data_IF_189190219656
#
_entry.id   IF_189190219656
#
_cell.length_a   1.000
_cell.length_b   1.000
_cell.length_c   1.000
_cell.angle_alpha   90.00
_cell.angle_beta   90.00
_cell.angle_gamma   90.00
#
_symmetry.space_group_name_H-M   'P 1'
#
loop_
_entity.id
_entity.type
_entity.pdbx_description
1 polymer ?
#
# COMPACT_ATOMS: atom_id res chain seq x y z
N UNK A 1 -52.30 -11.47 -52.51
CA UNK A 1 -51.47 -11.30 -52.38
C UNK A 1 -50.33 -10.46 -52.65
N UNK A 2 -49.60 -9.79 -51.11
CA UNK A 2 -48.60 -9.87 -50.08
C UNK A 2 -48.58 -8.78 -49.20
N UNK A 3 -49.70 -8.95 -47.96
CA UNK A 3 -49.44 -7.92 -46.78
C UNK A 3 -47.71 -7.68 -46.65
N UNK A 4 -47.15 -6.72 -46.35
CA UNK A 4 -46.05 -6.91 -45.29
C UNK A 4 -45.79 -5.13 -44.35
N UNK A 5 -46.91 -4.93 -43.68
CA UNK A 5 -46.49 -4.52 -42.29
C UNK A 5 -45.46 -4.51 -41.65
N UNK A 6 -44.31 -3.86 -41.00
CA UNK A 6 -43.95 -4.62 -39.78
C UNK A 6 -43.38 -2.77 -39.78
N UNK A 7 -43.76 -2.21 -38.07
CA UNK A 7 -43.83 -2.14 -36.86
C UNK A 7 -42.35 -1.53 -36.59
N UNK A 8 -42.61 -0.53 -35.94
CA UNK A 8 -42.31 0.73 -34.81
C UNK A 8 -42.34 -0.45 -33.84
N UNK A 9 -40.73 -0.68 -33.42
CA UNK A 9 -40.37 -1.20 -32.08
C UNK A 9 -39.63 -0.37 -31.13
N UNK A 10 -40.44 0.59 -30.32
CA UNK A 10 -39.93 1.28 -29.43
C UNK A 10 -38.99 0.37 -28.40
N UNK A 11 -37.92 0.36 -27.93
CA UNK A 11 -37.07 -0.13 -26.88
C UNK A 11 -36.85 0.71 -25.88
N UNK A 12 -37.87 1.05 -25.07
CA UNK A 12 -37.60 1.57 -23.60
C UNK A 12 -36.37 1.13 -22.95
N UNK A 13 -35.35 1.92 -22.94
CA UNK A 13 -33.92 1.36 -21.86
C UNK A 13 -34.39 2.12 -20.81
N UNK A 14 -34.81 0.93 -20.12
CA UNK A 14 -35.19 0.91 -18.57
C UNK A 14 -33.81 1.32 -17.80
N UNK A 15 -33.27 2.58 -17.17
CA UNK A 15 -32.62 3.52 -16.09
C UNK A 15 -32.21 2.04 -14.74
N UNK A 16 -31.48 0.98 -14.90
CA UNK A 16 -30.66 0.57 -13.82
C UNK A 16 -29.81 1.69 -13.21
N UNK A 17 -30.29 2.44 -12.55
CA UNK A 17 -29.33 3.10 -11.53
C UNK A 17 -28.36 2.90 -10.73
N UNK A 18 -27.39 2.32 -11.26
CA UNK A 18 -26.28 1.14 -10.28
C UNK A 18 -26.24 2.12 -8.96
N UNK A 19 -26.46 2.10 -7.41
CA UNK A 19 -25.79 2.97 -6.59
C UNK A 19 -24.54 3.53 -6.71
N UNK A 20 -24.28 4.80 -7.26
CA UNK A 20 -22.75 5.10 -6.94
C UNK A 20 -22.34 5.13 -5.40
N UNK A 21 -21.56 4.34 -4.87
CA UNK A 21 -20.87 3.92 -3.97
C UNK A 21 -19.75 5.23 -4.22
N UNK A 22 -19.65 6.46 -3.65
CA UNK A 22 -18.64 7.31 -3.85
C UNK A 22 -17.08 6.75 -3.51
N UNK A 23 -16.21 6.35 -4.49
CA UNK A 23 -15.07 6.73 -4.77
C UNK A 23 -14.11 7.63 -4.64
N UNK A 24 -14.04 8.36 -3.66
CA UNK A 24 -13.14 9.42 -3.21
C UNK A 24 -12.45 8.40 -2.07
N UNK A 25 -10.61 8.51 -1.81
CA UNK A 25 -10.36 9.08 -0.91
C UNK A 25 -10.72 10.28 -0.45
N UNK A 26 -11.60 10.96 -0.16
CA UNK A 26 -12.05 12.39 0.02
C UNK A 26 -10.56 12.94 0.73
N UNK A 27 -10.37 14.40 0.27
CA UNK A 27 -10.00 15.44 1.39
C UNK A 27 -10.05 15.28 2.63
N UNK A 28 -11.37 14.81 2.85
CA UNK A 28 -12.19 14.41 4.45
C UNK A 28 -12.11 13.26 5.05
N UNK A 29 -11.65 12.45 3.98
CA UNK A 29 -11.44 10.66 5.03
C UNK A 29 -11.03 10.69 6.56
N UNK A 30 -11.99 10.03 7.48
CA UNK A 30 -12.02 9.75 8.70
C UNK A 30 -10.36 8.75 8.51
N UNK A 31 -9.50 9.19 9.57
CA UNK A 31 -8.15 8.81 10.13
C UNK A 31 -8.27 6.97 10.23
N UNK A 32 -9.58 6.31 10.80
CA UNK A 32 -9.71 5.66 10.20
C UNK A 32 -9.89 4.70 9.14
N UNK A 33 -10.77 5.21 8.24
CA UNK A 33 -10.93 4.91 7.02
C UNK A 33 -9.72 4.90 6.75
N UNK A 34 -8.74 6.06 6.61
CA UNK A 34 -6.99 5.91 6.38
C UNK A 34 -6.60 4.60 6.87
N UNK A 35 -6.59 4.61 7.47
CA UNK A 35 -5.39 3.48 8.56
C UNK A 35 -6.24 2.21 7.98
N UNK A 36 -7.68 1.97 8.37
CA UNK A 36 -8.01 0.62 7.65
C UNK A 36 -7.47 0.31 6.32
N UNK A 37 -7.60 1.30 5.36
CA UNK A 37 -7.18 1.06 3.86
C UNK A 37 -5.29 0.59 3.77
N UNK A 38 -4.72 1.40 4.80
CA UNK A 38 -3.41 1.20 5.15
C UNK A 38 -3.32 -0.18 5.90
N UNK A 39 -4.49 -0.83 6.25
CA UNK A 39 -4.14 -2.58 6.42
C UNK A 39 -3.25 -2.54 7.79
N UNK A 40 -3.07 -0.94 8.61
CA UNK A 40 -3.06 -0.91 10.16
C UNK A 40 -3.99 -1.66 11.23
N UNK A 41 -4.84 -1.55 10.56
CA UNK A 41 -6.32 -2.69 11.69
C UNK A 41 -6.24 -3.86 11.34
N UNK A 42 -5.70 -4.58 10.70
CA UNK A 42 -5.10 -6.09 10.61
C UNK A 42 -4.36 -6.35 11.54
N UNK A 43 -3.38 -5.32 12.14
CA UNK A 43 -1.75 -5.72 12.92
C UNK A 43 -2.47 -6.19 14.45
N UNK A 44 -2.04 -6.82 15.35
CA UNK A 44 -1.54 -6.30 16.38
C UNK A 44 -0.59 -5.64 16.81
N UNK A 45 -0.59 -4.94 18.06
CA UNK A 45 0.79 -4.28 18.81
C UNK A 45 2.29 -5.36 19.01
N UNK A 46 2.09 -6.11 18.85
CA UNK A 46 2.52 -7.56 18.75
C UNK A 46 3.66 -7.80 17.60
N UNK A 47 2.90 -7.45 16.35
CA UNK A 47 3.34 -7.23 15.17
C UNK A 47 4.29 -6.16 14.91
N UNK A 48 4.50 -5.03 15.82
CA UNK A 48 4.96 -3.85 15.54
C UNK A 48 6.20 -4.17 16.56
N UNK A 49 6.47 -5.54 16.89
CA UNK A 49 7.65 -5.83 17.87
C UNK A 49 9.09 -5.95 16.90
N UNK A 50 10.16 -5.40 16.32
CA UNK A 50 11.10 -5.55 15.89
C UNK A 50 11.89 -6.63 16.50
N UNK A 51 12.23 -6.78 17.66
CA UNK A 51 13.23 -7.59 18.30
C UNK A 51 12.61 -7.02 20.06
N UNK A 52 12.72 -8.66 20.33
CA UNK A 52 12.35 -8.35 22.39
C UNK A 52 13.13 -9.61 22.33
N UNK A 53 13.57 -9.33 23.70
CA UNK A 53 14.87 -10.12 24.51
C UNK A 53 13.93 -9.77 26.30
N UNK A 54 14.63 -10.02 26.62
CA UNK A 54 14.28 -10.26 28.10
C UNK A 54 14.58 -9.41 28.76
N UNK A 55 14.90 -8.42 28.70
CA UNK A 55 16.00 -6.57 29.30
C UNK A 55 15.04 -6.00 28.67
N UNK A 56 14.74 -6.02 26.83
CA UNK A 56 14.18 -5.00 25.82
C UNK A 56 13.08 -4.94 24.92
N UNK A 57 12.20 -4.89 24.66
CA UNK A 57 11.56 -4.73 23.49
C UNK A 57 11.97 -3.21 22.75
N UNK A 58 12.35 -3.73 21.56
CA UNK A 58 12.28 -3.03 20.28
C UNK A 58 11.10 -2.87 18.99
N UNK A 59 10.41 -1.77 18.94
CA UNK A 59 9.51 -1.84 18.03
C UNK A 59 10.42 -1.01 16.42
N UNK A 60 9.48 -1.11 15.40
CA UNK A 60 9.85 -0.54 14.17
C UNK A 60 9.44 0.65 14.46
N UNK A 61 9.95 1.77 13.49
CA UNK A 61 9.97 3.38 14.04
C UNK A 61 8.85 3.21 12.73
N UNK A 62 9.32 2.67 11.67
CA UNK A 62 8.03 3.15 10.44
C UNK A 62 7.06 1.71 9.92
N UNK A 63 5.94 2.07 9.77
CA UNK A 63 5.30 1.60 8.73
C UNK A 63 5.08 1.61 7.70
N UNK A 64 5.47 0.86 6.24
CA UNK A 64 5.07 1.24 4.90
C UNK A 64 3.68 0.24 4.11
N UNK A 65 3.13 0.40 4.07
CA UNK A 65 2.09 -0.08 3.12
C UNK A 65 1.11 0.54 2.00
N UNK A 66 0.83 -0.77 1.34
CA UNK A 66 -0.58 0.17 -0.13
C UNK A 66 -1.75 -0.53 -0.31
N UNK A 67 -2.17 0.25 -1.31
CA UNK A 67 -3.75 0.22 -0.99
C UNK A 67 -4.23 0.34 -2.54
N UNK A 68 -4.72 -0.48 -3.41
CA UNK A 68 -5.37 -0.67 -4.40
C UNK A 68 -6.30 0.33 -4.41
N UNK A 69 -6.56 1.37 -5.00
CA UNK A 69 -8.46 2.13 -5.30
C UNK A 69 -8.88 1.23 -6.25
N UNK A 70 -10.64 1.43 -6.42
CA UNK A 70 -11.20 1.19 -7.19
C UNK A 70 -11.42 2.19 -8.69
N UNK A 71 -10.55 2.93 -8.58
CA UNK A 71 -10.32 3.43 -9.84
C UNK A 71 -8.69 3.46 -10.75
N UNK A 72 -8.09 1.94 -9.88
CA UNK A 72 -6.70 1.23 -10.65
C UNK A 72 -5.69 1.88 -9.93
N UNK A 73 -5.79 3.37 -9.36
CA UNK A 73 -4.93 3.63 -8.39
C UNK A 73 -4.51 3.27 -7.10
N UNK A 74 -3.08 3.73 -6.95
CA UNK A 74 -2.59 2.82 -5.75
C UNK A 74 -2.13 4.09 -4.63
N UNK A 75 -2.60 3.90 -3.36
CA UNK A 75 -2.44 4.59 -2.33
C UNK A 75 -1.24 4.16 -1.79
N UNK A 76 0.22 4.74 -1.77
CA UNK A 76 1.12 4.08 -0.62
C UNK A 76 1.15 4.93 0.66
N UNK A 77 1.31 4.11 1.76
CA UNK A 77 1.27 5.04 3.33
C UNK A 77 2.64 4.69 3.84
N UNK A 78 2.76 5.67 4.91
CA UNK A 78 4.08 5.59 5.29
C UNK A 78 3.40 6.03 6.81
N UNK A 79 3.82 5.29 7.77
CA UNK A 79 3.17 5.38 9.34
C UNK A 79 4.23 5.15 10.42
N UNK A 80 3.85 6.01 11.24
CA UNK A 80 5.12 6.04 12.38
C UNK A 80 4.24 5.69 13.73
N UNK A 81 4.46 5.25 14.58
CA UNK A 81 3.94 4.70 15.84
C UNK A 81 4.67 4.94 17.22
N UNK A 82 3.63 5.49 17.96
CA UNK A 82 4.41 6.05 19.10
C UNK A 82 5.16 5.06 20.28
N UNK A 83 5.63 4.88 21.46
CA UNK A 83 5.80 3.69 22.31
C UNK A 83 4.76 3.24 23.31
N UNK A 84 3.72 3.85 22.59
CA UNK A 84 2.81 2.94 23.28
C UNK A 84 1.68 1.91 22.27
N UNK A 85 2.55 2.13 20.88
CA UNK A 85 1.54 1.60 19.61
C UNK A 85 0.86 2.27 19.17
N UNK A 86 -0.08 3.52 19.36
CA UNK A 86 -0.59 4.37 18.62
C UNK A 86 0.13 4.92 17.28
N UNK A 87 -0.97 5.21 15.98
CA UNK A 87 -0.50 5.44 15.61
C UNK A 87 -0.52 7.38 15.27
N UNK A 88 0.66 7.84 15.79
CA UNK A 88 1.34 9.37 15.69
C UNK A 88 1.42 10.10 14.95
N UNK A 89 1.53 9.46 13.54
CA UNK A 89 1.65 10.10 11.92
C UNK A 89 1.63 9.49 11.23
N UNK A 90 1.10 9.99 9.85
CA UNK A 90 0.88 8.96 8.87
C UNK A 90 1.18 10.43 7.36
N UNK A 91 2.18 9.79 6.43
CA UNK A 91 1.75 10.50 5.19
C UNK A 91 1.59 9.25 4.00
N UNK A 92 0.95 9.73 3.03
CA UNK A 92 -0.02 9.42 1.73
C UNK A 92 1.02 10.55 0.40
N UNK A 93 0.63 8.99 -0.18
CA UNK A 93 1.10 9.03 -1.93
C UNK A 93 0.85 8.40 -2.96
N UNK A 94 -0.05 9.34 -3.83
CA UNK A 94 -0.96 8.09 -4.78
C UNK A 94 -0.07 7.75 -5.85
N UNK A 95 -0.24 6.66 -6.50
CA UNK A 95 0.52 6.42 -7.53
C UNK A 95 -0.80 5.73 -8.77
N UNK A 96 -0.66 7.08 -9.76
CA UNK A 96 -1.72 6.73 -10.77
C UNK A 96 -1.37 5.49 -11.91
N UNK A 97 -2.28 5.21 -12.54
CA UNK A 97 -2.06 3.66 -13.45
C UNK A 97 -1.10 4.58 -14.62
N UNK A 98 -1.69 5.35 -15.05
CA UNK A 98 -0.72 6.38 -16.33
C UNK A 98 1.20 6.49 -15.70
N UNK A 99 1.00 6.62 -14.53
CA UNK A 99 2.53 6.48 -13.29
C UNK A 99 3.12 5.26 -13.74
N UNK A 100 2.69 3.73 -13.64
CA UNK A 100 3.04 2.50 -13.29
C UNK A 100 3.75 2.24 -15.22
N UNK A 101 2.29 2.45 -16.02
CA UNK A 101 2.52 2.37 -17.43
C UNK A 101 3.13 3.16 -18.02
N UNK A 102 4.18 4.32 -17.55
CA UNK A 102 4.87 5.35 -18.16
C UNK A 102 6.45 5.04 -17.43
N UNK A 103 6.26 4.42 -16.60
CA UNK A 103 7.61 3.69 -15.99
C UNK A 103 7.19 2.19 -16.23
N UNK A 104 6.84 1.64 -16.76
CA UNK A 104 6.63 0.09 -16.66
C UNK A 104 6.88 -0.73 -15.52
N UNK A 105 6.24 0.09 -14.28
CA UNK A 105 6.75 -0.58 -13.08
C UNK A 105 5.18 -1.65 -13.21
N UNK A 106 5.58 -2.83 -12.03
CA UNK A 106 4.55 -3.63 -12.22
C UNK A 106 3.39 -3.64 -11.16
N UNK A 107 1.88 -3.95 -11.94
CA UNK A 107 0.68 -3.78 -11.15
C UNK A 107 0.61 -4.57 -9.79
N UNK A 108 1.60 -4.64 -8.35
CA UNK A 108 1.55 -4.96 -7.35
C UNK A 108 2.41 -4.58 -6.40
N UNK A 109 2.09 -4.98 -5.43
CA UNK A 109 2.08 -4.37 -3.86
C UNK A 109 3.48 -3.62 -3.60
N UNK A 110 4.49 -5.20 -4.35
CA UNK A 110 5.61 -5.31 -3.48
C UNK A 110 7.15 -4.19 -4.34
N UNK A 111 6.64 -3.93 -5.62
CA UNK A 111 7.51 -2.97 -6.33
C UNK A 111 6.81 -1.93 -5.70
N UNK A 112 5.32 -1.55 -5.19
CA UNK A 112 5.53 0.15 -4.87
C UNK A 112 5.67 -0.10 -3.65
N UNK A 113 5.89 -0.65 -2.69
CA UNK A 113 6.76 -1.06 -1.25
C UNK A 113 8.34 -0.48 -1.81
N UNK A 114 8.83 -0.62 -2.61
CA UNK A 114 10.02 -0.65 -3.28
C UNK A 114 10.03 1.04 -3.55
N UNK A 115 8.84 1.41 -4.25
CA UNK A 115 8.77 2.96 -4.59
C UNK A 115 8.48 3.85 -3.32
N UNK A 116 7.59 3.49 -2.81
CA UNK A 116 7.47 3.97 -0.68
C UNK A 116 8.87 4.32 -0.32
N UNK A 117 9.71 3.30 0.03
CA UNK A 117 11.28 3.42 0.52
C UNK A 117 12.47 4.43 -0.23
N UNK A 118 12.01 4.12 -1.68
CA UNK A 118 12.95 5.37 -2.17
C UNK A 118 12.30 6.40 -1.78
N UNK A 119 10.88 7.34 -2.06
CA UNK A 119 10.21 8.25 -2.00
C UNK A 119 10.50 9.15 -0.84
N UNK A 120 10.33 7.83 -0.01
CA UNK A 120 10.86 8.36 1.58
C UNK A 120 12.25 8.21 2.32
N UNK A 121 13.20 8.01 1.88
CA UNK A 121 14.92 7.57 1.76
C UNK A 121 15.11 8.05 3.05
N UNK A 122 14.86 9.88 3.63
CA UNK A 122 15.45 10.90 4.13
C UNK A 122 14.45 10.52 5.22
N UNK A 123 13.28 9.75 5.88
CA UNK A 123 12.59 9.92 6.70
C UNK A 123 12.95 8.20 7.34
N UNK A 124 13.37 7.24 6.36
CA UNK A 124 13.58 5.98 6.55
C UNK A 124 14.58 5.29 7.13
N UNK A 125 15.49 6.44 6.90
CA UNK A 125 17.38 6.52 6.97
C UNK A 125 17.36 5.77 8.63
N UNK A 126 18.38 5.14 8.34
CA UNK A 126 18.76 3.81 10.34
C UNK A 126 17.40 3.81 10.69
N UNK A 127 16.22 3.47 9.96
CA UNK A 127 15.45 3.20 10.97
C UNK A 127 14.62 1.38 10.71
N UNK A 128 14.16 1.35 11.32
CA UNK A 128 13.34 0.09 11.06
C UNK A 128 12.16 -0.12 10.71
N UNK A 129 11.78 -0.77 9.49
CA UNK A 129 10.54 -0.85 8.57
C UNK A 129 9.92 -1.34 8.44
N UNK A 130 8.60 -2.16 9.11
CA UNK A 130 7.70 -2.94 8.80
C UNK A 130 7.29 -2.68 7.15
N UNK A 131 7.21 -3.56 6.33
CA UNK A 131 6.82 -3.46 5.11
C UNK A 131 5.27 -4.54 5.17
N UNK A 132 4.39 -4.02 4.97
CA UNK A 132 2.91 -4.86 5.15
C UNK A 132 2.44 -4.86 3.96
N UNK A 133 2.40 -5.72 2.75
CA UNK A 133 1.87 -6.46 1.59
C UNK A 133 0.48 -6.80 1.97
N UNK A 134 -0.70 -7.04 1.22
CA UNK A 134 -2.07 -8.41 1.29
C UNK A 134 -1.20 -9.65 0.19
N UNK A 135 -0.86 -9.66 -0.25
CA UNK A 135 -0.07 -10.64 -1.02
C UNK A 135 1.02 -10.36 -1.46
N UNK A 136 1.96 -11.54 -1.43
CA UNK A 136 3.34 -11.78 -2.07
C UNK A 136 3.11 -12.78 -3.55
N UNK A 137 3.60 -12.52 -4.18
CA UNK A 137 3.18 -13.33 -5.73
C UNK A 137 4.96 -14.31 -5.82
N UNK A 138 4.75 -15.64 -5.97
CA UNK A 138 6.27 -16.23 -6.19
C UNK A 138 7.07 -15.86 -7.01
N UNK A 139 6.76 -14.92 -7.81
CA UNK A 139 7.89 -13.86 -9.00
C UNK A 139 8.42 -12.71 -8.04
N UNK A 140 8.53 -12.19 -6.96
CA UNK A 140 8.89 -11.43 -6.30
C UNK A 140 10.28 -11.67 -5.77
N UNK A 141 11.07 -12.51 -6.62
CA UNK A 141 12.03 -12.64 -5.58
C UNK A 141 13.22 -11.67 -6.11
N UNK A 142 13.22 -11.03 -7.65
CA UNK A 142 14.08 -9.76 -8.10
C UNK A 142 13.66 -8.43 -6.93
N UNK A 143 12.59 -8.35 -6.85
CA UNK A 143 11.48 -6.85 -5.87
C UNK A 143 12.40 -7.39 -4.73
N UNK A 144 12.28 -8.35 -3.83
CA UNK A 144 12.40 -8.59 -2.82
C UNK A 144 14.11 -8.05 -2.37
N UNK A 145 15.06 -8.79 -3.76
CA UNK A 145 16.62 -8.28 -3.97
C UNK A 145 16.85 -6.72 -3.72
N UNK A 146 16.05 -6.04 -4.70
CA UNK A 146 15.61 -4.81 -4.68
C UNK A 146 15.63 -4.24 -3.57
N UNK A 147 14.28 -4.20 -2.58
CA UNK A 147 14.29 -3.89 -1.70
C UNK A 147 15.44 -4.01 -0.56
N UNK A 148 16.24 -5.60 -0.57
CA UNK A 148 17.56 -5.53 0.18
C UNK A 148 18.37 -4.21 0.05
N UNK A 149 18.46 -4.15 -1.12
CA UNK A 149 19.74 -3.69 -1.60
C UNK A 149 19.31 -1.86 -0.97
N UNK A 150 18.40 -1.11 -1.49
CA UNK A 150 17.60 -0.70 -1.07
C UNK A 150 17.64 -0.12 0.57
N UNK A 151 17.28 -1.05 0.72
CA UNK A 151 17.00 -1.15 2.52
C UNK A 151 18.77 -1.12 3.07
N UNK A 152 19.71 -1.18 2.40
CA UNK A 152 21.67 -1.56 2.92
C UNK A 152 22.03 -0.13 2.24
N UNK A 153 21.41 0.30 1.23
CA UNK A 153 21.59 1.46 0.78
C UNK A 153 21.63 2.67 1.75
N UNK A 154 20.43 2.33 2.71
CA UNK A 154 19.47 3.24 3.53
C UNK A 154 20.16 2.92 5.04
N UNK A 155 20.87 2.20 5.27
CA UNK A 155 21.30 1.88 6.40
C UNK A 155 19.88 1.23 7.63
N UNK A 156 19.21 0.96 6.99
CA UNK A 156 17.54 0.42 7.44
C UNK A 156 17.24 -0.74 7.50
N UNK A 157 16.48 -1.18 8.41
CA UNK A 157 16.47 -2.59 8.79
C UNK A 157 14.56 -2.73 8.22
N UNK A 158 14.89 -3.70 7.48
CA UNK A 158 13.46 -4.00 6.52
C UNK A 158 12.83 -5.73 7.28
N UNK A 159 11.78 -5.95 7.43
CA UNK A 159 11.06 -6.83 7.66
C UNK A 159 9.44 -6.70 6.29
N UNK A 160 9.10 -7.81 5.61
CA UNK A 160 8.41 -7.80 4.78
C UNK A 160 7.42 -9.15 5.26
N UNK A 161 6.17 -8.71 5.95
CA UNK A 161 5.20 -9.05 6.34
C UNK A 161 3.82 -9.02 5.55
N UNK A 162 3.31 -10.51 5.64
CA UNK A 162 1.84 -10.23 4.24
C UNK A 162 1.24 -10.41 5.05
N UNK A 163 -0.18 -9.12 5.22
CA UNK A 163 -0.96 -9.03 5.39
C UNK A 163 -2.28 -10.43 5.37
N UNK A 164 -1.82 -11.10 5.51
CA UNK A 164 -2.66 -12.38 5.39
C UNK A 164 -4.11 -11.85 6.22
N UNK A 165 -5.06 -12.12 5.28
CA UNK A 165 -6.95 -12.42 6.19
C UNK A 165 -6.19 -13.41 6.86
N UNK A 166 -6.41 -13.31 7.78
CA UNK A 166 -6.41 -14.96 8.84
C UNK A 166 -7.32 -15.68 8.38
N UNK A 167 -7.01 -16.77 7.78
CA UNK A 167 -8.05 -17.65 6.68
C UNK A 167 -9.66 -17.82 7.81
N UNK A 168 -10.20 -17.14 6.86
CA UNK A 168 -11.80 -17.40 7.13
C UNK A 168 -12.10 -18.74 6.77
N UNK A 169 -12.07 -19.81 7.66
CA UNK A 169 -12.61 -21.22 7.50
C UNK A 169 -13.99 -20.71 7.27
N UNK A 170 -13.75 -20.95 5.75
CA UNK A 170 -15.33 -21.11 4.84
C UNK A 170 -16.99 -20.60 5.26
N UNK A 171 -17.13 -19.53 3.89
CA UNK A 171 -18.37 -19.25 4.03
C UNK A 171 -19.28 -18.15 3.02
N UNK A 172 -19.60 -18.43 2.13
CA UNK A 172 -20.33 -17.06 1.29
C UNK A 172 -20.58 -16.42 1.66
N UNK A 173 -20.90 -15.31 1.32
CA UNK A 173 -21.99 -13.93 1.39
C UNK A 173 -21.61 -12.91 2.03
N UNK A 174 -21.14 -11.74 0.86
CA UNK A 174 -21.15 -10.15 1.20
C UNK A 174 -22.63 -10.02 2.79
N UNK A 175 -22.05 -9.16 4.15
CA UNK A 175 -22.45 -8.60 4.70
C UNK A 175 -20.98 -8.25 6.00
N UNK A 176 -20.85 -6.93 6.08
CA UNK A 176 -20.70 -6.48 7.47
C UNK A 176 -21.06 -7.05 8.47
N UNK A 177 -19.80 -8.06 9.22
CA UNK A 177 -19.96 -8.18 10.88
C UNK A 177 -18.53 -7.88 11.26
N UNK A 178 -18.38 -7.00 12.15
CA UNK A 178 -16.74 -7.34 12.84
C UNK A 178 -17.40 -8.61 13.57
N UNK A 179 -16.51 -9.70 13.16
CA UNK A 179 -16.32 -10.76 13.93
C UNK A 179 -15.12 -10.29 15.43
N UNK A 180 -15.25 -10.86 16.26
CA UNK A 180 -14.56 -10.55 17.77
C UNK A 180 -13.23 -11.62 17.14
N UNK A 181 -12.20 -11.01 17.09
CA UNK A 181 -11.13 -11.90 16.66
C UNK A 181 -10.41 -11.79 18.17
N UNK A 182 -10.35 -12.30 19.00
CA UNK A 182 -10.00 -12.93 20.60
C UNK A 182 -8.38 -12.02 20.60
N UNK A 183 -8.16 -11.34 19.64
CA UNK A 183 -6.74 -10.70 19.82
C UNK A 183 -6.82 -9.24 20.21
N UNK A 184 -5.75 -8.43 20.63
CA UNK A 184 -5.84 -6.80 20.50
C UNK A 184 -5.52 -6.16 19.58
N UNK A 185 -6.16 -5.93 19.17
CA UNK A 185 -5.74 -5.03 17.17
C UNK A 185 -5.45 -3.62 17.83
N UNK A 186 -4.37 -3.18 16.82
CA UNK A 186 -4.18 -1.63 16.68
C UNK A 186 -5.53 -0.40 16.66
N UNK A 187 -5.57 -0.05 17.74
CA UNK A 187 -6.79 1.21 17.50
C UNK A 187 -6.35 2.56 17.22
N UNK A 188 -6.91 3.46 16.83
CA UNK A 188 -5.73 4.80 16.14
C UNK A 188 -7.12 5.94 16.73
N UNK A 189 -6.38 6.22 18.35
CA UNK A 189 -6.59 7.26 18.75
C UNK A 189 -6.16 8.24 18.66
N UNK A 190 -5.01 8.51 18.57
CA UNK A 190 -4.32 9.84 17.88
C UNK A 190 -3.36 10.04 17.46
N UNK A 191 -3.61 10.42 15.99
CA UNK A 191 -2.68 10.40 15.19
C UNK A 191 -2.98 11.91 14.87
N UNK A 192 -1.76 12.64 15.27
CA UNK A 192 -1.61 13.94 15.49
C UNK A 192 -1.67 14.53 14.08
N UNK A 193 -0.66 13.61 13.22
CA UNK A 193 -0.45 14.40 11.97
C UNK A 193 -0.57 13.77 10.34
N UNK A 194 -1.20 14.32 9.73
CA UNK A 194 -1.34 13.89 8.51
C UNK A 194 -0.96 14.76 7.27
N UNK A 195 -0.12 14.38 6.29
CA UNK A 195 0.59 14.98 5.34
C UNK A 195 -0.12 14.36 3.82
N UNK A 196 -0.23 14.68 2.49
CA UNK A 196 0.28 14.14 1.38
C UNK A 196 1.22 14.51 0.52
N UNK A 197 2.09 13.73 0.14
CA UNK A 197 3.52 13.90 -0.48
C UNK A 197 3.22 13.65 -2.25
N UNK A 198 3.92 14.19 -3.11
CA UNK A 198 3.63 13.72 -4.22
C UNK A 198 4.92 13.01 -4.49
N UNK A 199 4.62 12.20 -5.74
CA UNK A 199 5.58 11.00 -5.93
C UNK A 199 6.88 11.74 -6.79
N UNK A 200 7.92 11.86 -6.54
CA UNK A 200 9.20 12.29 -7.37
C UNK A 200 9.83 11.41 -8.76
N UNK A 201 9.68 12.14 -9.81
CA UNK A 201 10.27 11.32 -10.77
C UNK A 201 11.10 10.48 -10.57
N UNK A 202 12.21 10.61 -10.09
CA UNK A 202 13.58 10.15 -9.71
C UNK A 202 12.93 9.02 -8.76
N UNK A 203 12.67 8.63 -7.84
CA UNK A 203 12.07 7.44 -7.33
C UNK A 203 10.90 6.70 -8.11
N UNK A 204 10.19 6.79 -9.33
CA UNK A 204 10.03 6.28 -9.97
C UNK A 204 10.98 5.25 -10.88
N UNK A 205 12.16 6.29 -11.73
CA UNK A 205 12.71 6.01 -12.26
C UNK A 205 13.85 4.98 -11.72
N UNK A 206 14.55 5.49 -10.50
CA UNK A 206 15.31 4.27 -9.17
C UNK A 206 14.62 2.95 -9.23
N UNK A 207 13.33 3.02 -8.93
CA UNK A 207 12.03 1.80 -8.30
C UNK A 207 12.55 0.90 -10.03
N UNK A 208 12.39 1.62 -11.33
CA UNK A 208 12.60 0.80 -12.59
C UNK A 208 13.79 0.43 -12.78
N UNK A 209 14.47 0.92 -12.39
CA UNK A 209 16.43 -0.07 -12.62
C UNK A 209 16.34 -0.83 -11.88
N UNK A 210 15.70 -0.55 -10.54
CA UNK A 210 16.23 -2.08 -9.75
C UNK A 210 15.29 -3.12 -10.25
N UNK A 211 14.64 -2.99 -10.54
CA UNK A 211 13.85 -4.12 -11.18
C UNK A 211 13.59 -4.09 -12.03
N UNK A 212 14.02 -3.45 -13.67
CA UNK A 212 14.70 -4.32 -14.45
C UNK A 212 16.21 -3.38 -14.83
N UNK A 213 17.21 -4.34 -14.11
CA UNK A 213 18.56 -4.16 -13.84
C UNK A 213 19.65 -4.17 -15.63
N UNK A 214 19.08 -5.12 -16.36
CA UNK A 214 19.66 -5.24 -17.61
C UNK A 214 19.15 -3.82 -18.92
N UNK A 215 17.56 -3.06 -18.37
CA UNK A 215 17.04 -2.01 -19.03
C UNK A 215 17.83 -0.88 -19.09
N UNK A 216 19.42 -0.80 -18.10
CA UNK A 216 19.84 0.50 -18.58
C UNK A 216 21.00 0.51 -17.78
N UNK A 217 22.32 -0.11 -17.32
CA UNK A 217 23.01 -0.32 -16.44
C UNK A 217 23.67 1.12 -16.08
N UNK A 218 24.04 2.58 -16.93
CA UNK A 218 24.90 3.66 -16.98
C UNK A 218 24.27 4.29 -16.06
N UNK A 219 22.78 4.88 -15.51
CA UNK A 219 22.22 5.26 -14.91
C UNK A 219 22.01 5.09 -13.07
N UNK A 220 22.16 4.29 -13.20
CA UNK A 220 21.83 3.63 -11.34
C UNK A 220 23.26 4.06 -10.48
N UNK A 221 23.86 4.37 -10.93
CA UNK A 221 24.98 3.98 -10.68
C UNK A 221 26.08 5.65 -9.95
N UNK A 222 25.94 6.58 -10.56
CA UNK A 222 26.38 7.88 -10.81
C UNK A 222 25.48 9.20 -9.85
N UNK A 223 24.72 8.82 -9.26
CA UNK A 223 23.79 9.98 -8.40
C UNK A 223 24.49 10.01 -6.65
N UNK A 224 25.95 10.52 -6.28
CA UNK A 224 26.23 10.68 -5.52
C UNK A 224 25.26 11.63 -4.86
N UNK A 225 25.02 11.44 -3.51
CA UNK A 225 23.73 12.17 -2.58
C UNK A 225 24.56 12.73 -1.48
N UNK A 226 24.95 13.40 -1.88
CA UNK A 226 25.49 14.80 -1.09
C UNK A 226 24.01 14.86 0.05
#
# INVERSE_FOLDING_TARGET
MIYSSSAVTQSTKNTKRFPQNRSRTPVNASILDVAECAGILLLNPSDLVFKSSITETTYYDFVISTARQLNGTYQLFLSKFDADTNLEWMETANVTGDMLTSYNLPDCELPLILLGMLMWKVKIQNSKVLCLVKAVNTESTQTLEALKKVAEKFNCHHHVVTANERKLSSGLGRLRLYTPQNGMRLRVTMCQTRSQVEITTQALRETRCLLFPNSRPLLCLCSPLI
#
